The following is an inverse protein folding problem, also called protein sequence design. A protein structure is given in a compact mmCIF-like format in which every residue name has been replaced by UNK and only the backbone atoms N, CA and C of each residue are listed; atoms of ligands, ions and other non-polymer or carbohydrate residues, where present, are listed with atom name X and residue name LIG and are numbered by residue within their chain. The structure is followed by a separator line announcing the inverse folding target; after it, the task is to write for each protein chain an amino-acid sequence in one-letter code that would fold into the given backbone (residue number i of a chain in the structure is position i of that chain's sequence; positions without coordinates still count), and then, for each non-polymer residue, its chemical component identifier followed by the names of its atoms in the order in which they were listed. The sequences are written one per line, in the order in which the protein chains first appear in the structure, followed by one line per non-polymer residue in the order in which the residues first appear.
data_IF_511088078847
#
_entry.id   IF_511088078847
#
_cell.length_a   1.000
_cell.length_b   1.000
_cell.length_c   1.000
_cell.angle_alpha   90.00
_cell.angle_beta   90.00
_cell.angle_gamma   90.00
#
_symmetry.space_group_name_H-M   'P 1'
#
loop_
_entity.id
_entity.type
_entity.pdbx_description
1 polymer ?
#
# COMPACT_ATOMS: atom_id res chain seq x y z
N UNK A 1 9.20 44.31 61.38
CA UNK A 1 10.58 44.20 60.71
C UNK A 1 11.40 43.43 61.11
N UNK A 2 11.73 42.02 60.94
CA UNK A 2 12.29 41.85 59.71
C UNK A 2 11.82 40.07 59.14
N UNK A 3 10.96 40.22 58.21
CA UNK A 3 11.23 39.16 57.09
C UNK A 3 11.97 38.32 56.70
N UNK A 4 12.31 37.51 57.03
CA UNK A 4 14.02 36.74 57.13
C UNK A 4 13.44 35.26 55.89
N UNK A 5 13.14 35.83 54.83
CA UNK A 5 12.81 35.03 53.75
C UNK A 5 14.14 33.47 53.71
N UNK A 6 13.84 32.77 54.57
CA UNK A 6 14.71 31.45 54.86
C UNK A 6 14.31 30.78 53.33
N UNK A 7 14.89 31.10 52.17
CA UNK A 7 15.27 30.70 51.07
C UNK A 7 16.27 29.38 51.28
N UNK A 8 15.26 28.36 51.69
CA UNK A 8 15.88 26.79 51.65
C UNK A 8 17.24 26.73 50.85
N UNK A 9 18.10 26.40 51.22
CA UNK A 9 19.29 26.14 50.05
C UNK A 9 19.49 24.68 49.81
N UNK A 10 19.10 24.21 48.46
CA UNK A 10 18.77 23.03 48.17
C UNK A 10 19.92 22.38 47.63
N UNK A 11 18.92 21.08 49.01
CA UNK A 11 20.34 20.16 49.16
C UNK A 11 20.37 19.45 48.04
N UNK A 12 21.68 18.96 48.42
CA UNK A 12 22.52 18.30 46.89
C UNK A 12 21.91 17.39 46.34
N UNK A 13 21.18 16.54 47.26
CA UNK A 13 19.83 15.57 46.76
C UNK A 13 18.67 15.49 45.86
N UNK A 14 18.48 16.62 46.21
CA UNK A 14 16.86 17.08 45.77
C UNK A 14 17.54 17.93 43.87
N UNK A 15 18.80 18.69 43.97
CA UNK A 15 19.54 18.69 42.67
C UNK A 15 19.61 17.47 41.99
N UNK A 16 20.31 16.66 42.52
CA UNK A 16 20.61 15.43 41.86
C UNK A 16 19.61 14.52 41.60
N UNK A 17 18.52 14.82 41.82
CA UNK A 17 17.06 14.16 41.56
C UNK A 17 16.70 15.05 40.67
N UNK A 18 16.57 15.81 40.42
CA UNK A 18 16.13 17.27 39.51
C UNK A 18 16.83 16.81 37.96
N UNK A 19 18.39 16.85 37.85
CA UNK A 19 18.91 16.47 36.95
C UNK A 19 18.98 14.85 36.82
N UNK A 20 19.31 13.91 37.44
CA UNK A 20 18.43 12.74 37.10
C UNK A 20 17.56 12.47 36.57
N UNK A 21 16.10 13.30 37.06
CA UNK A 21 14.58 13.38 36.91
C UNK A 21 14.81 13.73 35.22
N UNK A 22 15.77 14.82 34.90
CA UNK A 22 15.35 15.83 33.26
C UNK A 22 16.44 14.43 32.21
N UNK A 23 17.55 14.47 32.77
CA UNK A 23 17.99 13.05 31.84
C UNK A 23 17.17 12.00 31.60
N UNK A 24 16.20 11.59 32.47
CA UNK A 24 15.77 10.35 32.26
C UNK A 24 14.23 10.51 30.88
N UNK A 25 13.77 11.47 31.46
CA UNK A 25 12.85 12.31 30.72
C UNK A 25 13.17 12.54 28.88
N UNK A 26 14.76 13.42 28.96
CA UNK A 26 15.73 13.13 27.49
C UNK A 26 15.35 11.85 26.98
N UNK A 27 15.71 10.85 27.75
CA UNK A 27 16.28 9.70 27.09
C UNK A 27 14.99 8.89 26.65
N UNK A 28 14.22 9.11 27.50
CA UNK A 28 12.63 8.28 27.28
C UNK A 28 12.46 9.48 26.13
N UNK A 29 12.24 10.71 25.72
CA UNK A 29 11.84 11.06 24.69
C UNK A 29 12.53 10.62 23.35
N UNK A 30 13.78 10.81 23.52
CA UNK A 30 14.63 10.46 22.39
C UNK A 30 14.17 8.30 22.01
N UNK A 31 14.22 7.78 22.56
CA UNK A 31 14.00 6.49 22.58
C UNK A 31 12.39 6.56 22.15
N UNK A 32 11.72 6.99 22.43
CA UNK A 32 10.15 7.16 21.46
C UNK A 32 10.61 7.84 20.03
N UNK A 33 11.10 8.88 19.95
CA UNK A 33 11.28 9.60 18.69
C UNK A 33 12.00 8.75 17.83
N UNK A 34 13.47 7.64 17.87
CA UNK A 34 14.13 6.52 17.33
C UNK A 34 12.86 5.47 17.08
N UNK A 35 11.95 5.47 18.13
CA UNK A 35 10.85 4.11 17.61
C UNK A 35 9.80 4.40 16.35
N UNK A 36 9.36 5.83 16.65
CA UNK A 36 8.73 6.55 15.61
C UNK A 36 9.58 6.52 14.28
N UNK A 37 10.83 7.15 14.04
CA UNK A 37 11.37 7.07 13.10
C UNK A 37 11.73 5.87 12.47
N UNK A 38 11.83 5.19 13.16
CA UNK A 38 11.93 3.20 13.18
C UNK A 38 10.72 3.19 12.44
N UNK A 39 9.79 3.58 12.55
CA UNK A 39 8.60 2.48 12.71
C UNK A 39 8.07 3.63 11.32
N UNK A 40 8.28 4.69 10.80
CA UNK A 40 8.60 5.30 9.86
C UNK A 40 9.00 4.51 8.37
N UNK A 41 10.31 4.38 8.65
CA UNK A 41 11.45 3.98 8.36
C UNK A 41 10.73 2.12 7.41
N UNK A 42 10.44 1.52 8.55
CA UNK A 42 9.90 0.06 8.42
C UNK A 42 8.47 0.36 7.41
N UNK A 43 7.81 1.06 7.37
CA UNK A 43 6.36 1.75 6.21
C UNK A 43 6.93 2.32 5.00
N UNK A 44 7.94 2.83 4.76
CA UNK A 44 8.65 2.90 3.52
C UNK A 44 9.43 2.09 3.09
N UNK A 45 10.28 1.40 3.59
CA UNK A 45 10.32 0.33 3.75
C UNK A 45 10.05 -0.86 3.37
N UNK A 46 8.44 -1.08 3.68
CA UNK A 46 7.38 -2.17 3.71
C UNK A 46 7.84 -2.66 2.12
N UNK A 47 8.23 -3.85 1.65
CA UNK A 47 8.29 -3.87 0.53
C UNK A 47 7.00 -3.99 -0.40
N UNK A 48 7.04 -3.01 -0.91
CA UNK A 48 6.23 -2.94 -2.37
C UNK A 48 6.77 -4.16 -2.57
N UNK A 49 6.26 -5.03 -2.98
CA UNK A 49 6.36 -6.37 -3.82
C UNK A 49 6.67 -6.03 -4.67
N UNK A 50 7.60 -5.55 -5.43
CA UNK A 50 8.01 -5.26 -6.32
C UNK A 50 8.62 -7.14 -6.99
N UNK A 51 7.83 -7.77 -7.39
CA UNK A 51 7.74 -8.95 -7.82
C UNK A 51 8.47 -8.48 -9.45
N UNK A 52 9.64 -8.60 -9.92
CA UNK A 52 10.08 -8.22 -10.87
C UNK A 52 9.55 -9.10 -12.39
N UNK A 53 8.70 -10.02 -11.48
CA UNK A 53 8.13 -11.29 -12.73
C UNK A 53 6.29 -11.21 -12.23
N UNK A 54 5.56 -9.91 -12.50
CA UNK A 54 4.41 -10.34 -12.47
C UNK A 54 3.71 -10.77 -13.88
N UNK A 55 3.09 -12.18 -13.86
CA UNK A 55 2.89 -12.37 -14.99
C UNK A 55 2.04 -11.54 -16.09
N UNK A 56 1.45 -10.35 -15.44
CA UNK A 56 0.47 -9.76 -15.87
C UNK A 56 1.41 -8.29 -16.24
N UNK A 57 1.22 -7.60 -17.00
CA UNK A 57 1.89 -6.16 -17.06
C UNK A 57 0.19 -5.12 -17.31
N UNK A 58 0.47 -3.63 -17.25
CA UNK A 58 -0.39 -2.69 -17.22
C UNK A 58 -0.12 -2.19 -18.64
N UNK A 59 -1.81 -2.46 -19.36
CA UNK A 59 -1.56 -1.91 -20.76
C UNK A 59 -2.57 -0.45 -20.92
N UNK A 60 -3.67 0.01 -19.83
CA UNK A 60 -4.17 1.42 -20.26
C UNK A 60 -5.39 1.37 -19.07
N UNK A 61 -6.06 2.38 -19.46
CA UNK A 61 -7.38 2.68 -18.92
C UNK A 61 -8.50 2.68 -19.57
N UNK A 62 -9.67 1.71 -19.40
CA UNK A 62 -10.65 2.12 -20.16
C UNK A 62 -11.94 2.31 -19.44
N UNK A 63 -13.01 2.85 -19.69
CA UNK A 63 -14.25 2.99 -18.54
C UNK A 63 -13.92 2.54 -17.04
N UNK A 64 -12.95 3.72 -16.75
CA UNK A 64 -12.45 3.73 -15.28
C UNK A 64 -12.58 2.06 -14.36
N UNK A 65 -11.46 1.01 -15.63
CA UNK A 65 -11.00 0.03 -14.99
C UNK A 65 -9.17 0.13 -15.88
N UNK A 66 -8.48 -0.27 -14.62
CA UNK A 66 -7.28 -0.28 -15.28
C UNK A 66 -7.01 -2.04 -15.80
N UNK A 67 -6.23 -1.60 -17.00
CA UNK A 67 -6.24 -3.15 -17.91
C UNK A 67 -4.93 -3.97 -18.07
N UNK A 68 -4.84 -4.84 -17.90
CA UNK A 68 -3.81 -5.54 -17.62
C UNK A 68 -3.97 -6.80 -18.63
N UNK A 69 -2.75 -7.28 -19.18
CA UNK A 69 -2.47 -8.04 -20.23
C UNK A 69 -1.35 -8.88 -19.82
N UNK A 70 -1.25 -9.96 -20.54
CA UNK A 70 -0.05 -11.09 -20.09
C UNK A 70 1.16 -10.42 -20.81
N UNK A 71 2.65 -10.86 -20.07
CA UNK A 71 3.59 -9.96 -20.23
C UNK A 71 4.24 -10.66 -21.54
N UNK A 72 3.48 -11.29 -22.07
CA UNK A 72 4.30 -12.17 -23.69
C UNK A 72 3.15 -11.72 -24.21
N UNK A 73 1.78 -11.58 -24.09
CA UNK A 73 0.98 -10.59 -25.25
C UNK A 73 1.35 -9.63 -26.34
N UNK A 74 1.58 -9.47 -27.48
CA UNK A 74 1.66 -8.37 -28.03
C UNK A 74 0.54 -7.20 -28.42
N UNK A 75 -0.83 -8.37 -27.78
CA UNK A 75 -2.10 -7.31 -27.66
C UNK A 75 -1.84 -5.81 -27.40
N UNK A 76 -2.42 -5.23 -28.02
CA UNK A 76 -3.06 -3.61 -28.03
C UNK A 76 -3.84 -3.20 -27.24
N UNK A 77 -4.03 -2.03 -26.64
CA UNK A 77 -5.56 -1.46 -25.90
C UNK A 77 -6.48 -1.86 -26.35
N UNK A 78 -6.15 -1.17 -27.83
CA UNK A 78 -7.43 -1.02 -28.91
C UNK A 78 -7.96 -2.24 -29.05
N UNK A 79 -7.41 -3.71 -29.11
CA UNK A 79 -7.29 -5.05 -29.28
C UNK A 79 -8.27 -5.54 -27.99
N UNK A 80 -8.00 -5.45 -26.65
CA UNK A 80 -8.53 -5.81 -25.85
C UNK A 80 -9.87 -4.82 -25.47
N UNK A 81 -10.00 -3.55 -25.92
CA UNK A 81 -11.30 -2.86 -25.69
C UNK A 81 -12.11 -3.60 -26.97
N UNK A 82 -12.44 -3.76 -28.07
CA UNK A 82 -12.54 -4.43 -28.93
C UNK A 82 -13.38 -5.72 -28.65
N UNK A 83 -12.37 -6.63 -27.51
CA UNK A 83 -12.64 -7.48 -27.07
C UNK A 83 -14.10 -7.64 -25.95
N UNK A 84 -13.45 -6.34 -25.02
CA UNK A 84 -14.58 -5.89 -23.70
C UNK A 84 -15.86 -6.15 -24.72
N UNK A 85 -15.84 -5.05 -25.87
CA UNK A 85 -16.94 -4.59 -25.55
C UNK A 85 -17.48 -5.38 -26.49
N UNK A 86 -17.26 -6.84 -27.31
CA UNK A 86 -17.44 -7.44 -27.87
C UNK A 86 -18.39 -8.66 -26.54
N UNK A 87 -17.74 -8.53 -25.25
CA UNK A 87 -18.39 -9.25 -24.17
C UNK A 87 -20.33 -9.39 -24.71
N UNK A 88 -20.71 -10.62 -24.61
CA UNK A 88 -22.00 -10.99 -24.23
C UNK A 88 -22.54 -11.04 -22.88
N UNK A 89 -21.47 -11.26 -22.25
CA UNK A 89 -21.73 -11.24 -20.20
C UNK A 89 -20.92 -9.86 -19.69
N UNK A 90 -22.10 -8.93 -19.48
CA UNK A 90 -21.42 -7.79 -18.84
C UNK A 90 -20.53 -7.59 -17.78
N UNK A 91 -19.31 -6.97 -17.95
CA UNK A 91 -18.27 -6.62 -16.24
C UNK A 91 -19.27 -5.48 -15.59
N UNK A 92 -19.36 -6.22 -14.52
CA UNK A 92 -20.25 -4.70 -13.18
C UNK A 92 -18.75 -4.17 -12.64
N UNK A 93 -18.75 -3.08 -12.46
CA UNK A 93 -17.69 -2.08 -11.72
C UNK A 93 -17.64 -2.61 -10.50
N UNK A 94 -19.19 -2.99 -9.45
CA UNK A 94 -19.18 -3.67 -8.17
C UNK A 94 -17.89 -4.62 -8.02
N UNK A 95 -17.67 -5.62 -8.74
CA UNK A 95 -16.59 -6.85 -8.53
C UNK A 95 -14.88 -6.76 -8.96
N UNK A 96 -15.11 -5.38 -9.34
CA UNK A 96 -13.16 -4.56 -9.45
C UNK A 96 -13.39 -3.64 -10.21
N UNK A 97 -12.38 -3.05 -10.01
CA UNK A 97 -11.93 -1.67 -11.22
C UNK A 97 -10.35 -2.39 -12.10
N UNK A 98 -9.46 -3.41 -11.60
CA UNK A 98 -8.59 -4.19 -12.28
C UNK A 98 -9.39 -5.10 -13.48
N UNK A 99 -8.65 -5.68 -14.42
CA UNK A 99 -9.50 -6.25 -15.59
C UNK A 99 -8.13 -6.91 -16.29
N UNK A 100 -8.06 -8.34 -16.15
CA UNK A 100 -6.82 -8.91 -16.78
C UNK A 100 -7.08 -10.05 -17.66
N UNK A 101 -6.75 -9.11 -18.54
CA UNK A 101 -7.10 -9.83 -20.52
C UNK A 101 -5.78 -11.31 -20.47
N UNK A 102 -6.56 -12.35 -20.50
CA UNK A 102 -5.86 -13.33 -21.56
C UNK A 102 -6.90 -13.93 -22.68
N UNK A 103 -5.91 -14.23 -23.79
CA UNK A 103 -6.36 -14.52 -25.21
C UNK A 103 -5.96 -15.72 -25.55
N UNK A 104 -6.79 -17.10 -25.40
CA UNK A 104 -6.48 -18.14 -25.95
C UNK A 104 -6.84 -17.92 -27.56
N UNK A 105 -7.03 -19.30 -28.05
CA UNK A 105 -7.02 -19.16 -29.48
C UNK A 105 -8.34 -19.26 -29.77
N UNK A 106 -8.86 -19.50 -29.07
CA UNK A 106 -10.67 -19.18 -29.64
C UNK A 106 -11.64 -19.00 -28.15
N UNK A 107 -11.28 -18.06 -27.20
CA UNK A 107 -11.49 -17.14 -26.23
C UNK A 107 -10.93 -15.89 -26.11
N UNK A 108 -11.65 -14.75 -25.53
CA UNK A 108 -11.49 -14.02 -24.91
C UNK A 108 -11.76 -14.21 -23.28
N UNK A 109 -10.83 -14.24 -22.01
CA UNK A 109 -10.71 -14.09 -20.71
C UNK A 109 -10.67 -13.04 -20.41
N UNK A 110 -11.60 -12.92 -19.42
CA UNK A 110 -11.66 -11.29 -18.82
C UNK A 110 -11.03 -11.96 -17.40
N UNK A 111 -10.63 -11.47 -15.88
CA UNK A 111 -10.30 -11.92 -14.88
C UNK A 111 -10.64 -10.48 -13.93
N UNK A 112 -11.58 -10.16 -13.64
CA UNK A 112 -11.76 -8.76 -13.17
C UNK A 112 -11.47 -8.85 -11.34
N UNK A 113 -10.76 -8.11 -11.11
CA UNK A 113 -10.23 -8.31 -9.78
C UNK A 113 -10.72 -7.10 -8.80
N UNK A 114 -11.03 -6.80 -7.27
CA UNK A 114 -11.48 -6.00 -6.70
C UNK A 114 -10.05 -5.29 -6.04
N UNK A 115 -8.74 -5.92 -6.27
CA UNK A 115 -7.52 -5.65 -6.09
C UNK A 115 -6.47 -5.86 -7.18
N UNK A 116 -5.11 -5.59 -7.00
CA UNK A 116 -4.29 -5.99 -8.30
C UNK A 116 -3.97 -7.68 -7.27
N UNK A 117 -3.49 -8.30 -8.83
CA UNK A 117 -3.40 -9.84 -8.55
C UNK A 117 -1.65 -10.06 -7.74
N UNK A 118 -1.09 -8.82 -7.63
CA UNK A 118 0.03 -8.83 -6.84
C UNK A 118 -0.32 -8.84 -5.34
N UNK A 119 -1.06 -8.69 -4.60
CA UNK A 119 -1.81 -8.54 -3.27
C UNK A 119 -2.19 -9.67 -2.61
N UNK A 120 -1.59 -9.59 -1.62
CA UNK A 120 -1.93 -11.02 -0.57
C UNK A 120 -3.26 -12.07 -1.02
N UNK A 121 -4.46 -11.20 -1.43
CA UNK A 121 -5.70 -11.90 -1.40
C UNK A 121 -6.59 -11.03 -2.44
N UNK A 122 -6.11 -11.52 -3.56
CA UNK A 122 -7.25 -10.87 -4.48
C UNK A 122 -8.35 -11.78 -5.10
N UNK A 123 -9.58 -10.76 -4.77
CA UNK A 123 -10.73 -11.55 -4.87
C UNK A 123 -10.97 -11.11 -6.63
N UNK A 124 -11.56 -12.29 -7.50
CA UNK A 124 -11.68 -12.08 -8.67
C UNK A 124 -12.66 -12.95 -9.23
N UNK A 125 -13.56 -12.18 -9.65
CA UNK A 125 -14.21 -13.28 -10.76
C UNK A 125 -14.21 -13.44 -12.44
N UNK A 126 -13.98 -14.55 -12.44
CA UNK A 126 -13.38 -14.94 -14.00
C UNK A 126 -14.84 -14.69 -15.04
N UNK A 127 -15.06 -13.91 -16.51
CA UNK A 127 -15.41 -13.41 -17.39
C UNK A 127 -15.10 -14.22 -18.57
N UNK A 128 -15.46 -15.26 -19.35
CA UNK A 128 -14.95 -15.94 -20.58
C UNK A 128 -15.98 -15.67 -21.67
N UNK A 129 -15.79 -15.73 -22.85
CA UNK A 129 -16.54 -15.77 -23.89
C UNK A 129 -15.61 -16.52 -24.91
N UNK A 130 -16.63 -17.57 -25.76
CA UNK A 130 -16.41 -17.84 -26.62
C UNK A 130 -16.45 -17.11 -28.28
N UNK A 131 -15.61 -17.03 -29.12
CA UNK A 131 -16.07 -16.24 -30.38
C UNK A 131 -17.17 -17.18 -31.00
#
# INVERSE_FOLDING_TARGET
MSDENVKGTPTRENIFYKIKRHSVFVVLTGAILLALLYGVFTIYKAPVRNSSDSFFTYLGEYNDYAIYKTKEDKVTLSEVVFAFNSLKIKIYRQNGRHLYYIREPNMNIFLQCLNPVEMAVPKCITVKERY
#
